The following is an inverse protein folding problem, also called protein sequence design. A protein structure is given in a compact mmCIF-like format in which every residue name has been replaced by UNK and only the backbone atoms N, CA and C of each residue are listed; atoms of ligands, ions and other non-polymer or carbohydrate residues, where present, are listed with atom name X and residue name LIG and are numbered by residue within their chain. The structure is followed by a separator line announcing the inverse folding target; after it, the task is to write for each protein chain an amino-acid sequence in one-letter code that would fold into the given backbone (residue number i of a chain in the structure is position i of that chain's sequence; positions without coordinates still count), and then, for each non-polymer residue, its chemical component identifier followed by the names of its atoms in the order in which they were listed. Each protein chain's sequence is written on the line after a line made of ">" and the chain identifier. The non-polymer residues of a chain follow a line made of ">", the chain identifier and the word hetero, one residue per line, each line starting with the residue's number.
data_IF_233378336282
#
_entry.id   IF_233378336282
#
_cell.length_a   1.000
_cell.length_b   1.000
_cell.length_c   1.000
_cell.angle_alpha   90.00
_cell.angle_beta   90.00
_cell.angle_gamma   90.00
#
_symmetry.space_group_name_H-M   'P 1'
#
loop_
_entity.id
_entity.type
_entity.pdbx_description
1 polymer ?
#
# COMPACT_ATOMS: atom_id res chain seq x y z
N UNK A 1 17.68 11.11 -0.58
CA UNK A 1 17.26 11.39 0.28
C UNK A 1 15.36 11.44 0.99
N UNK A 2 14.84 11.45 0.08
CA UNK A 2 13.05 10.78 0.33
C UNK A 2 13.16 9.57 0.72
N UNK A 3 14.12 8.69 -0.53
CA UNK A 3 13.90 6.82 0.21
C UNK A 3 15.05 6.90 1.58
N UNK A 4 16.05 7.64 1.68
CA UNK A 4 16.71 7.58 2.87
C UNK A 4 15.58 8.03 4.22
N UNK A 5 14.77 8.83 3.87
CA UNK A 5 14.06 9.23 5.19
C UNK A 5 12.26 7.84 5.18
N UNK A 6 12.66 7.75 4.05
CA UNK A 6 11.09 6.31 4.30
C UNK A 6 12.07 5.15 5.06
N UNK A 7 13.29 4.78 4.93
CA UNK A 7 14.20 4.02 5.16
C UNK A 7 13.87 4.12 7.08
N UNK A 8 14.72 5.28 7.16
CA UNK A 8 14.89 5.66 8.42
C UNK A 8 13.77 5.20 9.54
N UNK A 9 12.22 5.64 8.74
CA UNK A 9 10.64 5.73 9.41
C UNK A 9 10.74 3.96 9.24
N UNK A 10 10.63 3.52 8.18
CA UNK A 10 10.60 1.61 8.51
C UNK A 10 11.48 1.71 9.71
N UNK A 11 12.79 1.45 9.30
CA UNK A 11 13.58 0.88 10.98
C UNK A 11 12.97 1.41 12.17
N UNK A 12 12.52 2.57 12.49
CA UNK A 12 12.11 3.08 13.24
C UNK A 12 10.84 1.95 13.79
N UNK A 13 10.01 2.16 12.83
CA UNK A 13 8.76 1.32 13.10
C UNK A 13 9.19 -0.42 12.91
N UNK A 14 10.56 -0.79 12.67
CA UNK A 14 11.08 -2.46 13.47
C UNK A 14 10.14 -3.07 11.55
N UNK A 15 10.08 -2.07 10.81
CA UNK A 15 9.43 -2.78 9.39
C UNK A 15 10.66 -3.26 8.06
N UNK A 16 10.82 -4.42 8.16
CA UNK A 16 11.94 -4.60 6.87
C UNK A 16 11.04 -5.14 5.62
N UNK A 17 11.62 -5.02 5.01
CA UNK A 17 10.99 -5.58 2.76
C UNK A 17 12.30 -6.49 2.29
N UNK A 18 11.46 -7.75 1.76
CA UNK A 18 12.60 -7.99 1.01
C UNK A 18 12.99 -7.67 -0.52
N UNK A 19 11.95 -7.06 -1.09
CA UNK A 19 12.16 -6.15 -2.31
C UNK A 19 11.66 -5.05 -2.51
N UNK A 20 12.07 -4.23 -3.48
CA UNK A 20 11.30 -2.49 -3.78
C UNK A 20 11.34 -2.77 -4.90
N UNK A 21 9.50 -2.33 -5.37
CA UNK A 21 9.48 -1.66 -7.08
C UNK A 21 9.05 -0.10 -6.65
N UNK A 22 9.67 0.64 -7.10
CA UNK A 22 10.03 1.95 -7.31
C UNK A 22 9.28 2.49 -8.42
N UNK A 23 7.84 3.42 -8.38
CA UNK A 23 7.05 3.85 -9.62
C UNK A 23 8.35 4.52 -10.37
N UNK A 24 9.26 5.09 -10.49
CA UNK A 24 10.24 5.25 -11.53
C UNK A 24 10.76 3.78 -12.64
N UNK A 25 10.60 2.60 -12.09
CA UNK A 25 10.73 1.93 -12.55
C UNK A 25 9.58 1.01 -13.37
N UNK A 26 8.78 0.85 -12.31
CA UNK A 26 7.29 0.41 -12.72
C UNK A 26 7.00 0.99 -13.85
N UNK A 27 7.12 2.12 -13.90
CA UNK A 27 5.66 3.36 -15.12
C UNK A 27 5.87 2.51 -16.34
N UNK A 28 6.79 2.15 -16.76
CA UNK A 28 6.76 1.34 -18.16
C UNK A 28 6.19 -0.04 -18.43
N UNK A 29 5.55 -0.85 -16.99
CA UNK A 29 5.57 -2.00 -16.97
C UNK A 29 4.26 -2.23 -17.59
N UNK A 30 3.63 -3.15 -17.91
CA UNK A 30 2.09 -3.66 -18.41
C UNK A 30 1.74 -3.01 -20.07
N UNK A 31 2.79 -2.03 -20.64
CA UNK A 31 2.60 -1.64 -22.09
C UNK A 31 2.28 -2.98 -23.04
N UNK A 32 3.23 -4.17 -22.92
CA UNK A 32 3.49 -5.24 -23.83
C UNK A 32 2.51 -6.19 -23.50
N UNK A 33 1.95 -6.20 -22.30
CA UNK A 33 0.36 -6.66 -21.87
C UNK A 33 -0.49 -6.38 -22.41
N UNK A 34 -0.52 -4.82 -22.34
CA UNK A 34 -1.64 -4.43 -23.48
C UNK A 34 -2.08 -4.60 -24.46
N UNK A 35 -0.72 -4.47 -25.46
CA UNK A 35 -0.62 -4.73 -26.82
C UNK A 35 -0.92 -6.52 -26.99
N UNK A 36 -0.54 -7.10 -26.05
CA UNK A 36 -0.88 -8.92 -25.98
C UNK A 36 -2.50 -9.03 -25.62
N UNK A 37 -2.96 -8.55 -25.00
CA UNK A 37 -4.69 -8.02 -24.58
C UNK A 37 -5.35 -7.97 -25.79
N UNK A 38 -4.29 -6.89 -26.49
CA UNK A 38 -5.24 -6.38 -27.59
C UNK A 38 -5.07 -7.32 -28.82
N UNK A 39 -4.34 -8.59 -28.79
CA UNK A 39 -4.24 -9.06 -29.92
C UNK A 39 -5.56 -10.29 -29.45
N UNK A 40 -5.94 -10.45 -28.53
CA UNK A 40 -6.33 -11.82 -27.85
C UNK A 40 -7.43 -11.35 -27.48
N UNK A 41 -8.12 -10.25 -28.12
CA UNK A 41 -9.47 -9.68 -27.41
C UNK A 41 -9.98 -9.33 -26.61
N UNK A 42 -8.84 -9.45 -25.40
CA UNK A 42 -9.21 -8.93 -23.84
C UNK A 42 -9.40 -7.46 -23.82
N UNK A 43 -8.66 -6.39 -24.79
CA UNK A 43 -8.83 -4.88 -24.61
C UNK A 43 -9.04 -4.58 -25.89
N UNK A 44 -9.90 -3.52 -26.02
CA UNK A 44 -10.84 -3.05 -27.09
C UNK A 44 -9.70 -1.94 -27.38
N UNK A 45 -9.54 -1.30 -28.83
CA UNK A 45 -9.32 0.02 -29.18
C UNK A 45 -10.25 1.21 -29.69
N UNK A 46 -10.48 1.79 -29.45
CA UNK A 46 -10.95 2.90 -29.50
C UNK A 46 -10.89 3.95 -30.75
N UNK A 47 -11.87 4.78 -32.03
CA UNK A 47 -11.56 5.19 -32.59
C UNK A 47 -10.38 6.32 -32.44
N UNK A 48 -10.18 6.69 -31.28
CA UNK A 48 -9.20 7.86 -30.93
C UNK A 48 -8.07 7.35 -30.47
N UNK A 49 -7.49 6.05 -30.71
CA UNK A 49 -6.40 5.46 -30.17
C UNK A 49 -6.54 4.75 -28.73
N UNK A 50 -7.60 5.42 -27.66
CA UNK A 50 -7.47 4.93 -26.58
C UNK A 50 -7.58 3.35 -26.46
N UNK A 51 -6.83 2.83 -24.93
CA UNK A 51 -7.11 1.11 -25.14
C UNK A 51 -8.20 0.95 -23.71
N UNK A 52 -9.19 -0.27 -23.78
CA UNK A 52 -9.97 0.00 -22.80
C UNK A 52 -10.20 -1.55 -22.63
N UNK A 53 -10.77 -2.27 -21.30
CA UNK A 53 -11.59 -3.20 -21.00
C UNK A 53 -12.89 -3.02 -20.65
N UNK A 54 -13.87 -4.10 -21.44
CA UNK A 54 -14.93 -4.20 -21.06
C UNK A 54 -15.27 -4.40 -20.20
N UNK A 55 -16.37 -4.36 -19.08
CA UNK A 55 -16.30 -5.47 -17.69
C UNK A 55 -17.40 -5.22 -17.45
N UNK A 56 -18.37 -4.87 -18.30
CA UNK A 56 -19.87 -4.12 -17.80
C UNK A 56 -21.08 -5.44 -17.93
N UNK A 57 -20.55 -6.49 -18.31
CA UNK A 57 -20.74 -8.24 -18.25
C UNK A 57 -20.57 -9.19 -17.06
N UNK A 58 -19.24 -8.15 -16.16
CA UNK A 58 -18.78 -7.83 -14.81
C UNK A 58 -19.47 -7.40 -13.87
N UNK A 59 -20.21 -6.82 -14.31
CA UNK A 59 -21.35 -5.53 -13.38
C UNK A 59 -20.54 -4.49 -12.71
N UNK A 60 -19.15 -3.89 -14.03
CA UNK A 60 -18.05 -2.91 -13.50
C UNK A 60 -18.16 -1.88 -14.73
N UNK A 61 -17.84 -0.88 -14.70
CA UNK A 61 -17.42 -0.04 -15.84
C UNK A 61 -16.49 -0.30 -16.86
N UNK A 62 -16.16 0.36 -17.75
CA UNK A 62 -15.34 0.44 -19.14
C UNK A 62 -13.85 0.63 -18.36
N UNK A 63 -13.17 0.62 -18.68
CA UNK A 63 -11.84 1.04 -17.89
C UNK A 63 -10.78 1.13 -18.93
N UNK A 64 -10.27 2.63 -19.45
CA UNK A 64 -9.24 2.75 -19.66
C UNK A 64 -7.74 2.34 -18.89
N UNK A 65 -6.91 1.54 -20.27
CA UNK A 65 -5.87 0.47 -19.95
C UNK A 65 -4.65 1.35 -20.17
N UNK A 66 -4.52 2.37 -21.66
CA UNK A 66 -4.04 3.18 -22.60
C UNK A 66 -4.79 4.77 -22.88
N UNK A 67 -4.35 5.85 -22.46
CA UNK A 67 -4.68 6.87 -23.29
C UNK A 67 -4.60 6.82 -24.64
N UNK A 68 -5.07 7.78 -25.17
CA UNK A 68 -4.69 8.14 -26.58
C UNK A 68 -3.53 8.45 -27.14
N UNK A 69 -3.03 9.28 -26.68
CA UNK A 69 -1.48 9.61 -26.53
C UNK A 69 -0.13 7.95 -26.53
N UNK A 70 -1.05 7.08 -26.02
CA UNK A 70 -0.14 5.77 -25.55
C UNK A 70 0.05 5.75 -24.53
N UNK A 71 -0.05 6.59 -23.53
CA UNK A 71 0.59 6.87 -22.06
C UNK A 71 -0.21 5.94 -21.08
N UNK A 72 0.56 5.30 -20.39
CA UNK A 72 -0.08 4.59 -19.21
C UNK A 72 -1.43 4.94 -18.26
N UNK A 73 -1.80 4.42 -17.68
CA UNK A 73 -2.54 4.60 -16.67
C UNK A 73 -1.85 3.69 -15.26
N UNK A 74 -2.69 4.25 -14.22
CA UNK A 74 -2.17 3.93 -12.99
C UNK A 74 -2.53 1.84 -13.00
N UNK A 75 -3.93 1.63 -13.72
CA UNK A 75 -4.33 0.38 -13.51
C UNK A 75 -3.30 -0.51 -14.84
N UNK A 76 -2.56 0.44 -15.48
CA UNK A 76 -1.52 -0.43 -16.80
C UNK A 76 -0.29 -0.89 -15.57
N UNK A 77 0.39 0.23 -14.97
CA UNK A 77 1.30 -0.06 -13.98
C UNK A 77 1.10 -1.22 -12.72
N UNK A 78 -0.21 -1.18 -12.37
CA UNK A 78 -0.38 -2.07 -11.25
C UNK A 78 -0.53 -3.59 -12.24
N UNK A 79 -0.91 -3.73 -13.31
CA UNK A 79 -0.66 -5.07 -14.00
C UNK A 79 0.55 -5.52 -14.62
N UNK A 80 1.70 -4.39 -14.70
CA UNK A 80 2.79 -4.82 -15.26
C UNK A 80 3.22 -5.09 -13.91
N UNK A 81 3.31 -4.55 -12.44
CA UNK A 81 3.99 -4.47 -11.14
C UNK A 81 3.49 -6.31 -11.22
N UNK A 82 2.55 -6.39 -10.88
CA UNK A 82 1.55 -7.83 -10.34
C UNK A 82 2.26 -8.88 -11.23
N UNK A 83 2.59 -9.15 -12.41
CA UNK A 83 3.39 -9.81 -13.33
C UNK A 83 4.53 -9.87 -13.48
N UNK A 84 5.01 -8.59 -13.18
CA UNK A 84 6.73 -8.56 -13.04
C UNK A 84 7.43 -9.46 -11.37
N UNK A 85 6.46 -9.09 -10.61
CA UNK A 85 6.24 -9.85 -9.11
C UNK A 85 6.26 -11.48 -9.07
N UNK A 86 5.66 -11.84 -10.06
CA UNK A 86 5.99 -13.19 -10.02
C UNK A 86 6.71 -13.93 -11.05
N UNK A 87 7.88 -13.41 -11.87
CA UNK A 87 8.47 -13.27 -12.35
C UNK A 87 9.95 -13.16 -11.42
N UNK A 88 9.97 -12.37 -10.84
CA UNK A 88 10.92 -12.32 -9.75
C UNK A 88 10.73 -13.40 -8.61
N UNK A 89 9.62 -13.58 -7.97
CA UNK A 89 9.01 -14.53 -7.43
C UNK A 89 8.77 -15.71 -8.17
N UNK A 90 9.29 -16.84 -8.60
CA UNK A 90 8.19 -17.70 -9.70
C UNK A 90 7.46 -18.45 -8.56
N UNK A 91 8.17 -18.94 -7.06
CA UNK A 91 7.42 -19.94 -6.15
C UNK A 91 6.41 -19.13 -5.34
N UNK A 92 5.93 -17.99 -5.83
CA UNK A 92 4.89 -17.03 -5.12
C UNK A 92 3.14 -17.76 -5.53
N UNK A 93 2.24 -18.44 -5.21
CA UNK A 93 1.21 -18.96 -5.06
C UNK A 93 0.21 -17.91 -5.26
N UNK A 94 0.66 -16.88 -4.47
CA UNK A 94 -0.73 -15.39 -4.39
C UNK A 94 -0.05 -14.43 -4.05
N UNK A 95 -0.84 -13.36 -4.13
CA UNK A 95 -0.57 -12.22 -3.60
C UNK A 95 -1.48 -11.08 -2.65
N UNK A 96 -0.91 -10.78 -0.97
CA UNK A 96 -1.79 -9.95 -0.99
C UNK A 96 -1.66 -8.85 -0.53
N UNK A 97 -2.19 -7.79 -1.18
CA UNK A 97 -2.18 -6.18 -0.99
C UNK A 97 -2.71 -5.79 -0.05
N UNK A 98 -1.78 -4.91 0.75
CA UNK A 98 -2.31 -4.46 1.99
C UNK A 98 -2.53 -3.11 1.73
N UNK A 99 -3.34 -2.28 1.30
CA UNK A 99 -3.85 -0.84 0.56
C UNK A 99 -5.30 -0.53 1.51
N UNK A 100 -5.58 0.87 1.25
CA UNK A 100 -6.65 1.63 2.10
C UNK A 100 -8.15 0.72 1.27
N UNK A 101 -8.90 0.82 2.33
CA UNK A 101 -10.60 0.70 1.59
C UNK A 101 -10.93 1.51 0.31
N UNK A 102 -10.46 2.98 0.60
CA UNK A 102 -10.46 3.36 -0.79
C UNK A 102 -10.20 3.11 -2.62
N UNK A 103 -9.47 1.87 -2.06
CA UNK A 103 -8.66 0.78 -3.23
C UNK A 103 -9.69 0.13 -3.21
N UNK A 104 -10.63 -0.48 -2.88
CA UNK A 104 -11.34 -1.31 -2.92
C UNK A 104 -12.17 -1.85 -4.37
N UNK A 105 -12.04 -0.63 -5.57
CA UNK A 105 -12.58 -0.81 -6.23
C UNK A 105 -12.07 -1.04 -7.39
N UNK A 106 -10.79 -0.66 -7.02
CA UNK A 106 -9.36 -0.84 -7.93
C UNK A 106 -9.26 -2.22 -7.70
N UNK A 107 -8.30 -2.44 -6.91
CA UNK A 107 -8.35 -3.75 -6.84
C UNK A 107 -9.33 -4.98 -7.40
N UNK A 108 -10.40 -4.74 -7.14
CA UNK A 108 -11.27 -5.89 -7.81
C UNK A 108 -11.14 -5.78 -9.18
N UNK A 109 -11.23 -4.25 -9.72
CA UNK A 109 -10.85 -4.24 -11.59
C UNK A 109 -9.72 -5.05 -11.48
N UNK A 110 -8.44 -4.73 -11.00
CA UNK A 110 -7.12 -5.14 -11.64
C UNK A 110 -7.18 -6.70 -11.18
N UNK A 111 -7.73 -7.59 -10.42
CA UNK A 111 -8.00 -8.94 -10.00
C UNK A 111 -8.76 -9.53 -11.54
N UNK A 112 -9.66 -8.83 -11.80
CA UNK A 112 -10.64 -9.46 -12.98
C UNK A 112 -9.77 -9.34 -14.22
N UNK A 113 -8.75 -8.16 -14.83
CA UNK A 113 -8.21 -7.85 -15.95
C UNK A 113 -7.19 -8.74 -15.72
N UNK A 114 -6.41 -9.17 -14.74
CA UNK A 114 -5.64 -10.45 -14.80
C UNK A 114 -6.13 -11.60 -14.76
N UNK A 115 -7.26 -11.78 -14.64
CA UNK A 115 -8.30 -13.07 -14.85
C UNK A 115 -8.51 -13.19 -16.07
N UNK A 116 -8.82 -12.58 -16.77
CA UNK A 116 -9.28 -12.09 -18.36
C UNK A 116 -8.42 -12.21 -19.23
N UNK A 117 -7.40 -11.61 -18.83
CA UNK A 117 -5.51 -11.72 -19.27
C UNK A 117 -4.90 -13.24 -19.14
N UNK A 118 -5.66 -14.56 -19.13
CA UNK A 118 -5.49 -15.66 -18.61
C UNK A 118 -4.57 -16.33 -17.23
N UNK A 119 -4.02 -15.09 -16.82
CA UNK A 119 -2.95 -15.65 -15.70
C UNK A 119 -3.62 -16.42 -14.55
N UNK A 120 -3.39 -17.77 -14.28
CA UNK A 120 -3.83 -19.19 -13.25
C UNK A 120 -3.70 -18.16 -11.64
N UNK A 121 -2.42 -17.79 -11.10
CA UNK A 121 -2.22 -16.82 -10.06
C UNK A 121 -3.44 -16.18 -9.53
N UNK A 122 -3.87 -15.37 -10.79
CA UNK A 122 -4.69 -14.14 -10.37
C UNK A 122 -5.98 -14.93 -9.69
N UNK A 123 -6.30 -15.74 -9.67
CA UNK A 123 -7.01 -16.78 -8.70
C UNK A 123 -7.11 -16.36 -7.07
N UNK A 124 -5.38 -16.16 -6.77
CA UNK A 124 -5.08 -16.39 -5.67
C UNK A 124 -4.40 -14.85 -5.06
N UNK A 125 -5.10 -13.79 -5.70
CA UNK A 125 -4.73 -12.65 -5.38
C UNK A 125 -6.05 -11.71 -4.14
N UNK A 126 -5.40 -11.42 -3.56
CA UNK A 126 -6.04 -10.95 -2.19
C UNK A 126 -6.12 -9.69 -1.79
N UNK A 127 -7.19 -8.31 -1.28
CA UNK A 127 -7.32 -7.32 -1.08
C UNK A 127 -7.27 -7.59 0.51
N UNK A 128 -6.40 -7.47 1.57
CA UNK A 128 -6.16 -6.80 2.64
C UNK A 128 -6.91 -5.32 3.16
N UNK A 129 -8.14 -5.05 2.86
CA UNK A 129 -8.37 -4.06 2.75
C UNK A 129 -9.05 -3.31 4.24
N UNK A 130 -7.93 -2.09 4.51
CA UNK A 130 -8.12 -1.48 5.98
C UNK A 130 -8.82 -0.73 6.09
N UNK A 131 -9.33 0.03 7.12
CA UNK A 131 -9.90 0.59 7.31
C UNK A 131 -8.83 2.42 7.56
N UNK A 132 -9.19 3.60 7.00
CA UNK A 132 -8.48 4.64 7.41
C UNK A 132 -8.68 4.93 8.96
N UNK A 133 -7.68 5.44 9.48
CA UNK A 133 -7.36 6.21 10.47
C UNK A 133 -7.99 8.23 10.39
N UNK A 134 -8.72 7.94 10.89
CA UNK A 134 -9.35 9.84 11.01
C UNK A 134 -8.50 10.70 12.18
N UNK A 135 -9.04 11.76 12.26
CA UNK A 135 -8.29 12.58 13.10
C UNK A 135 -9.68 13.24 13.87
N UNK A 136 -9.74 13.50 15.10
CA UNK A 136 -10.76 14.05 15.57
C UNK A 136 -11.86 14.89 14.60
N UNK A 137 -10.95 15.87 14.41
CA UNK A 137 -11.43 17.06 13.05
C UNK A 137 -11.59 16.12 11.87
N UNK A 138 -11.50 15.18 11.68
CA UNK A 138 -11.86 14.44 10.18
C UNK A 138 -10.91 14.03 9.27
N UNK A 139 -10.93 13.80 8.37
CA UNK A 139 -10.05 12.80 6.97
C UNK A 139 -8.95 13.74 7.16
N UNK A 140 -7.53 13.00 7.10
CA UNK A 140 -5.97 13.59 7.00
C UNK A 140 -6.23 13.90 5.69
N UNK A 141 -5.66 14.91 5.16
CA UNK A 141 -5.42 15.35 3.87
C UNK A 141 -4.28 16.30 3.54
N UNK A 142 -3.35 15.45 3.13
CA UNK A 142 -2.07 15.92 3.02
C UNK A 142 -1.78 17.13 1.74
N UNK A 143 -2.81 17.34 0.86
CA UNK A 143 -2.87 18.69 0.53
C UNK A 143 -3.81 20.04 1.02
N UNK A 144 -4.13 19.57 2.22
CA UNK A 144 -4.66 20.35 3.09
C UNK A 144 -3.89 20.95 5.03
N UNK A 145 -2.46 19.83 4.23
CA UNK A 145 -1.84 20.17 5.54
C UNK A 145 -2.28 19.04 7.03
N UNK A 146 -3.39 18.64 6.81
CA UNK A 146 -3.77 18.04 8.11
C UNK A 146 -3.60 16.76 7.90
N UNK A 147 -2.32 16.42 8.01
CA UNK A 147 -1.50 15.30 8.27
C UNK A 147 -0.86 15.17 10.20
N UNK A 148 -1.07 13.71 10.34
CA UNK A 148 0.24 13.66 11.67
C UNK A 148 0.93 12.85 10.45
N UNK A 149 2.30 13.15 10.69
CA UNK A 149 3.27 12.06 10.19
C UNK A 149 3.48 11.04 11.48
N UNK A 150 4.12 9.97 11.10
CA UNK A 150 4.71 9.07 11.29
C UNK A 150 5.34 9.03 12.43
N UNK A 151 6.47 9.82 12.02
CA UNK A 151 7.81 10.08 12.91
C UNK A 151 7.14 10.99 14.08
N UNK A 152 6.39 11.95 14.22
CA UNK A 152 6.23 12.82 15.23
C UNK A 152 5.05 12.16 16.18
N UNK A 153 4.46 11.09 15.50
CA UNK A 153 3.66 9.90 16.35
C UNK A 153 4.17 9.01 17.51
N UNK A 154 5.39 8.59 16.31
CA UNK A 154 6.07 7.59 17.10
C UNK A 154 6.91 8.31 18.36
N UNK A 155 7.50 9.84 18.38
CA UNK A 155 7.49 10.31 18.84
C UNK A 155 7.21 10.80 20.27
N UNK A 156 5.89 11.12 20.14
CA UNK A 156 4.93 11.59 21.27
C UNK A 156 4.77 10.54 21.76
N UNK A 157 4.39 9.47 21.13
CA UNK A 157 4.33 7.85 21.95
C UNK A 157 5.43 7.34 23.13
N UNK A 158 6.57 7.69 22.36
CA UNK A 158 8.04 7.57 23.04
C UNK A 158 7.72 8.33 24.45
N UNK A 159 7.83 9.92 24.21
CA UNK A 159 7.33 11.05 25.53
C UNK A 159 6.46 10.87 26.42
N UNK A 160 5.45 10.43 25.66
CA UNK A 160 4.04 9.33 26.41
C UNK A 160 4.52 8.61 27.88
N UNK A 161 5.63 7.48 27.21
CA UNK A 161 5.61 5.77 27.79
C UNK A 161 7.14 6.94 28.84
N UNK A 162 7.77 8.24 28.61
CA UNK A 162 8.66 8.22 29.41
C UNK A 162 8.01 8.90 30.38
N UNK A 163 6.90 9.63 30.26
CA UNK A 163 6.27 10.72 31.37
C UNK A 163 5.85 9.43 32.48
N UNK A 164 5.14 8.92 31.86
CA UNK A 164 4.25 7.94 32.97
C UNK A 164 4.96 6.78 33.75
N UNK A 165 6.44 6.65 33.15
CA UNK A 165 7.83 5.88 33.57
C UNK A 165 8.24 6.70 34.80
N UNK A 166 8.06 7.96 34.34
CA UNK A 166 9.14 8.76 35.92
C UNK A 166 8.32 9.12 36.64
N UNK A 167 6.79 8.98 36.32
CA UNK A 167 5.55 8.87 37.37
C UNK A 167 5.63 8.39 38.36
N UNK A 168 5.63 6.82 37.73
CA UNK A 168 6.20 5.74 38.52
C UNK A 168 7.22 5.16 39.54
N UNK A 169 8.45 5.56 39.17
CA UNK A 169 9.41 5.93 39.95
C UNK A 169 10.38 4.56 39.79
N UNK A 170 10.06 3.78 38.71
CA UNK A 170 10.33 2.39 38.56
C UNK A 170 12.12 2.43 37.95
N UNK A 171 12.22 3.22 37.55
CA UNK A 171 13.57 3.32 36.55
C UNK A 171 14.83 3.91 37.20
N UNK A 172 14.74 4.17 38.61
CA UNK A 172 15.73 4.84 39.20
C UNK A 172 17.36 4.27 38.98
N UNK A 173 17.14 2.78 38.44
CA UNK A 173 18.45 2.23 38.49
C UNK A 173 19.06 1.74 37.23
N UNK A 174 18.56 2.44 36.13
CA UNK A 174 18.49 2.64 34.88
C UNK A 174 19.40 4.18 34.45
N UNK A 175 20.38 3.40 33.25
CA UNK A 175 21.23 4.58 32.63
C UNK A 175 20.18 5.68 32.19
N UNK A 176 20.29 6.72 31.48
CA UNK A 176 19.81 7.30 30.44
C UNK A 176 19.73 6.53 28.98
N UNK A 177 20.40 5.89 28.67
CA UNK A 177 20.14 5.08 27.99
C UNK A 177 19.46 3.58 27.52
N UNK A 178 19.33 3.67 28.56
CA UNK A 178 18.80 2.29 28.75
C UNK A 178 17.32 2.68 29.06
N UNK A 179 16.93 3.96 29.78
CA UNK A 179 15.51 4.75 29.79
C UNK A 179 15.17 4.79 29.00
N UNK A 180 15.69 5.49 27.56
CA UNK A 180 15.45 5.71 26.41
C UNK A 180 14.58 4.39 25.53
N UNK A 181 16.08 3.73 25.35
CA UNK A 181 15.46 2.48 24.77
C UNK A 181 14.24 1.87 25.20
N UNK A 182 13.64 1.45 26.15
CA UNK A 182 12.89 1.34 27.14
C UNK A 182 11.45 1.97 26.54
N UNK A 183 11.47 3.80 26.85
CA UNK A 183 10.14 4.36 26.87
C UNK A 183 10.05 4.36 25.01
N UNK A 184 11.45 3.99 24.08
CA UNK A 184 11.09 4.20 22.65
C UNK A 184 10.05 2.68 22.55
N UNK A 185 10.51 1.10 23.41
CA UNK A 185 10.13 0.29 23.36
C UNK A 185 8.47 0.43 23.79
N UNK A 186 8.34 0.81 24.80
CA UNK A 186 6.80 0.71 25.11
C UNK A 186 6.20 1.47 24.27
N UNK A 187 6.49 2.83 24.42
CA UNK A 187 5.71 3.67 23.12
C UNK A 187 5.51 3.07 21.82
N UNK A 188 5.98 2.58 21.21
CA UNK A 188 6.20 1.63 19.69
C UNK A 188 5.02 0.53 20.28
N UNK A 189 4.90 -0.42 21.18
CA UNK A 189 4.59 -1.66 21.48
C UNK A 189 3.06 -0.78 21.87
N UNK A 190 2.80 0.11 22.04
CA UNK A 190 1.37 0.71 22.39
C UNK A 190 0.91 1.06 20.70
N UNK A 191 1.41 2.05 20.49
CA UNK A 191 1.14 2.64 19.02
C UNK A 191 0.79 1.41 18.39
N UNK A 192 1.75 0.01 17.92
CA UNK A 192 1.45 -0.91 17.33
C UNK A 192 -0.22 -1.51 17.68
N UNK A 193 0.00 -1.85 19.09
CA UNK A 193 -0.97 -2.90 19.67
C UNK A 193 -2.41 -1.82 19.34
N UNK A 194 -2.53 -0.39 19.31
CA UNK A 194 -3.48 0.27 19.47
C UNK A 194 -4.43 0.06 17.91
N UNK A 195 -3.39 0.16 17.05
CA UNK A 195 -3.74 0.02 15.61
C UNK A 195 -4.33 -1.57 15.41
N UNK A 196 -3.64 -2.46 15.49
CA UNK A 196 -3.39 -3.33 15.52
C UNK A 196 -4.68 -4.76 16.11
N UNK A 197 -5.05 -4.13 17.19
CA UNK A 197 -6.20 -4.65 18.28
C UNK A 197 -7.38 -4.29 17.37
N UNK A 198 -7.70 -3.82 16.41
CA UNK A 198 -8.96 -3.32 15.95
C UNK A 198 -9.13 -3.69 14.70
N UNK A 199 -10.61 -4.15 14.38
CA UNK A 199 -11.02 -4.99 13.11
C UNK A 199 -10.31 -4.11 11.80
N UNK A 200 -9.44 -4.64 10.92
CA UNK A 200 -8.95 -3.92 9.99
C UNK A 200 -9.65 -3.01 9.03
N UNK A 201 -10.86 -3.47 8.71
CA UNK A 201 -12.25 -3.16 8.16
C UNK A 201 -12.67 -1.74 8.50
N UNK A 202 -12.75 -1.78 10.08
CA UNK A 202 -13.16 -0.42 10.78
C UNK A 202 -12.15 1.08 10.74
N UNK A 203 -12.80 2.01 10.76
CA UNK A 203 -11.76 3.00 10.81
C UNK A 203 -11.07 3.29 12.73
N UNK A 204 -10.54 3.90 12.55
CA UNK A 204 -9.54 4.07 13.94
C UNK A 204 -9.68 5.80 14.06
#
# INVERSE_FOLDING_TARGET
>A
WVYDGFEATYKKMGVDFDSYYYESNTYLLGKDVVEQGLADGVFEKDPDGSVWINLTSDGLDRKIVLRSDGTSVYMTQDIGTAIQRTKDFPDVGGMVYTVGNEQDYHFKVLFLILKKLGFDWAKNLFHLSYGMVDLPSGKMKSREGTVVDADDLMNEMSATAQKISEELGKLEEYSASEKQELYDTIGMGALKYYILKVDPKKRI
#
